data_IF_977978619006
#
_entry.id   IF_977978619006
#
_cell.length_a   1.000
_cell.length_b   1.000
_cell.length_c   1.000
_cell.angle_alpha   90.00
_cell.angle_beta   90.00
_cell.angle_gamma   90.00
#
_symmetry.space_group_name_H-M   'P 1'
#
loop_
_entity.id
_entity.type
_entity.pdbx_description
1 polymer ?
#
# COMPACT_ATOMS: atom_id res chain seq x y z
N UNK A 1 -34.90 0.21 -14.43
CA UNK A 1 -34.70 -1.04 -13.48
C UNK A 1 -33.63 -1.77 -13.59
N UNK A 2 -34.03 -3.00 -14.68
CA UNK A 2 -33.08 -3.91 -15.20
C UNK A 2 -31.64 -3.63 -15.33
N UNK A 3 -31.22 -2.22 -16.56
CA UNK A 3 -29.85 -1.62 -16.74
C UNK A 3 -29.13 -1.31 -16.00
N UNK A 4 -29.84 -1.19 -14.59
CA UNK A 4 -28.85 0.16 -13.27
C UNK A 4 -28.43 -1.41 -12.70
N UNK A 5 -29.17 -2.50 -12.12
CA UNK A 5 -28.52 -3.31 -11.74
C UNK A 5 -27.73 -4.64 -11.84
N UNK A 6 -27.88 -4.94 -13.51
CA UNK A 6 -27.61 -6.18 -14.17
C UNK A 6 -26.49 -5.32 -15.28
N UNK A 7 -26.05 -4.30 -15.21
CA UNK A 7 -25.22 -3.41 -15.68
C UNK A 7 -24.02 -2.42 -15.48
N UNK A 8 -24.78 -1.48 -14.83
CA UNK A 8 -23.85 -0.60 -14.78
C UNK A 8 -23.59 -1.05 -12.68
N UNK A 9 -24.29 -1.36 -12.10
CA UNK A 9 -23.69 -1.94 -11.00
C UNK A 9 -22.72 -2.79 -10.93
N UNK A 10 -22.47 -4.04 -11.67
CA UNK A 10 -21.25 -4.71 -12.11
C UNK A 10 -19.82 -3.80 -12.89
N UNK A 11 -20.60 -3.12 -13.19
CA UNK A 11 -19.42 -1.66 -14.05
C UNK A 11 -18.84 -1.13 -12.85
N UNK A 12 -19.66 0.01 -12.25
CA UNK A 12 -19.45 0.36 -10.73
C UNK A 12 -18.16 -0.35 -10.33
N UNK A 13 -18.70 -1.92 -9.60
CA UNK A 13 -17.91 -2.49 -8.53
C UNK A 13 -16.33 -2.43 -9.46
N UNK A 14 -16.65 -3.24 -10.69
CA UNK A 14 -15.00 -3.29 -11.46
C UNK A 14 -14.07 -1.76 -11.53
N UNK A 15 -14.81 -0.47 -11.31
CA UNK A 15 -14.21 0.46 -11.73
C UNK A 15 -13.67 0.91 -10.41
N UNK A 16 -14.40 0.80 -8.92
CA UNK A 16 -14.02 0.87 -8.19
C UNK A 16 -12.99 -0.23 -7.56
N UNK A 17 -12.80 -1.03 -7.43
CA UNK A 17 -11.74 -2.49 -7.62
C UNK A 17 -10.58 -1.66 -8.33
N UNK A 18 -10.78 -1.29 -9.69
CA UNK A 18 -8.96 -0.94 -10.59
C UNK A 18 -8.60 0.52 -9.69
N UNK A 19 -9.45 1.36 -9.07
CA UNK A 19 -9.09 2.46 -8.47
C UNK A 19 -8.51 2.56 -7.10
N UNK A 20 -9.06 1.24 -6.26
CA UNK A 20 -8.77 0.86 -5.34
C UNK A 20 -7.12 0.16 -5.02
N UNK A 21 -7.22 -0.56 -6.33
CA UNK A 21 -5.97 -1.40 -6.59
C UNK A 21 -4.29 -0.10 -6.97
N UNK A 22 -4.90 0.29 -7.99
CA UNK A 22 -3.93 1.67 -8.69
C UNK A 22 -4.04 3.04 -7.07
N UNK A 23 -4.80 3.19 -6.26
CA UNK A 23 -4.80 3.64 -5.13
C UNK A 23 -4.05 3.62 -3.64
N UNK A 24 -3.93 1.97 -3.72
CA UNK A 24 -3.38 0.93 -2.59
C UNK A 24 -1.52 1.54 -2.19
N UNK A 25 -0.90 1.73 -3.30
CA UNK A 25 0.70 2.47 -3.73
C UNK A 25 0.48 3.92 -2.60
N UNK A 26 -0.21 4.78 -3.03
CA UNK A 26 -0.27 5.92 -2.63
C UNK A 26 -0.95 6.00 -0.77
N UNK A 27 -1.97 4.81 -0.86
CA UNK A 27 -1.93 4.96 0.88
C UNK A 27 -1.13 4.06 1.71
N UNK A 28 0.16 2.80 1.48
CA UNK A 28 0.72 2.50 1.71
C UNK A 28 1.74 3.67 2.20
N UNK A 29 2.39 4.87 1.25
CA UNK A 29 2.92 5.91 1.17
C UNK A 29 2.64 6.67 2.60
N UNK A 30 1.14 6.99 2.62
CA UNK A 30 0.55 7.87 3.52
C UNK A 30 0.75 7.11 5.20
N UNK A 31 0.60 5.60 5.27
CA UNK A 31 0.86 4.98 6.43
C UNK A 31 1.92 4.96 6.70
N UNK A 32 3.09 5.17 5.97
CA UNK A 32 3.95 4.76 6.28
C UNK A 32 4.60 6.30 7.01
N UNK A 33 4.19 7.47 6.48
CA UNK A 33 4.26 8.52 6.73
C UNK A 33 3.70 8.82 7.85
N UNK A 34 2.68 8.71 8.11
CA UNK A 34 1.53 9.03 9.10
C UNK A 34 1.87 7.97 10.36
N UNK A 35 2.75 6.43 10.29
CA UNK A 35 3.07 6.18 11.22
C UNK A 35 4.37 6.76 11.62
N UNK A 36 5.13 7.07 10.93
CA UNK A 36 6.18 8.31 11.86
C UNK A 36 6.03 9.29 12.19
N UNK A 37 5.22 10.13 11.97
CA UNK A 37 4.38 11.09 12.35
C UNK A 37 4.25 10.75 13.67
N UNK A 38 3.09 9.77 13.92
CA UNK A 38 2.85 9.41 15.36
C UNK A 38 4.64 8.71 16.43
N UNK A 39 5.59 9.10 15.80
CA UNK A 39 6.56 8.95 16.65
C UNK A 39 6.90 7.83 16.77
N UNK A 40 6.66 6.33 15.81
CA UNK A 40 7.30 5.60 15.44
C UNK A 40 8.78 5.36 14.64
N UNK A 41 9.49 4.60 15.19
CA UNK A 41 11.14 4.76 14.46
C UNK A 41 11.13 4.52 13.41
N UNK A 42 12.30 4.94 12.15
CA UNK A 42 11.52 4.65 11.19
C UNK A 42 11.57 3.05 10.65
N UNK A 43 12.43 2.10 11.41
CA UNK A 43 12.12 0.54 10.98
C UNK A 43 10.65 0.09 11.33
N UNK A 44 9.98 0.82 12.25
CA UNK A 44 8.55 0.41 12.28
C UNK A 44 7.98 1.02 11.39
N UNK A 45 8.10 2.11 11.22
CA UNK A 45 6.90 2.78 10.42
C UNK A 45 7.36 2.13 9.19
N UNK A 46 8.35 1.84 8.61
CA UNK A 46 8.66 0.89 7.45
C UNK A 46 8.28 -0.74 6.93
N UNK A 47 8.07 -1.23 8.43
CA UNK A 47 6.79 -2.37 8.55
C UNK A 47 5.30 -2.03 8.86
N UNK A 48 5.22 -1.05 9.05
CA UNK A 48 3.68 -0.93 9.30
C UNK A 48 3.39 -1.18 7.70
N UNK A 49 4.57 -0.10 6.99
CA UNK A 49 4.35 0.20 5.20
C UNK A 49 4.01 -1.15 4.66
N UNK A 50 5.05 -2.10 4.95
CA UNK A 50 4.97 -3.52 4.39
C UNK A 50 3.56 -4.61 4.52
N UNK A 51 3.29 -4.17 5.79
CA UNK A 51 2.15 -4.75 6.67
C UNK A 51 0.88 -4.29 5.81
N UNK A 52 1.15 -3.10 5.11
CA UNK A 52 -0.05 -2.86 3.73
C UNK A 52 -0.31 -2.93 2.54
N UNK A 53 0.72 -3.63 2.44
CA UNK A 53 1.35 -4.41 0.83
C UNK A 53 0.64 -5.23 0.28
N UNK A 54 -0.05 -5.44 -0.99
CA UNK A 54 -1.14 -6.67 -1.09
C UNK A 54 0.02 -7.58 -1.14
N UNK A 55 -1.30 -8.85 -0.67
CA UNK A 55 -0.13 -10.21 -0.56
C UNK A 55 0.65 -10.64 -1.64
N UNK A 56 0.03 -10.47 -3.32
CA UNK A 56 1.06 -11.02 -4.18
C UNK A 56 2.30 -10.00 -4.19
N UNK A 57 2.08 -8.51 -3.96
CA UNK A 57 3.00 -8.12 -3.94
C UNK A 57 4.48 -7.48 -2.43
N UNK A 58 3.57 -8.30 -1.75
CA UNK A 58 4.43 -8.11 -0.07
C UNK A 58 5.46 -8.35 0.07
N UNK A 59 6.89 -7.46 0.34
CA UNK A 59 8.12 -8.13 0.43
C UNK A 59 8.38 -8.80 1.71
N UNK A 60 9.56 -10.05 1.90
CA UNK A 60 9.06 -10.52 3.16
C UNK A 60 9.72 -9.03 4.12
N UNK A 61 10.20 -9.74 5.32
CA UNK A 61 11.00 -8.97 6.19
C UNK A 61 12.25 -9.12 5.63
N UNK A 62 13.24 -9.79 5.18
CA UNK A 62 14.83 -9.53 4.79
C UNK A 62 14.94 -8.82 3.74
N UNK A 63 13.86 -9.16 3.01
CA UNK A 63 14.29 -8.61 1.38
C UNK A 63 14.13 -6.72 1.38
N UNK A 64 13.14 -6.73 2.63
CA UNK A 64 13.09 -4.93 3.19
C UNK A 64 14.11 -4.65 3.93
N UNK A 65 14.82 -5.36 4.67
CA UNK A 65 16.05 -5.19 5.26
C UNK A 65 17.40 -4.80 4.73
N UNK A 66 17.33 -5.65 3.21
CA UNK A 66 18.74 -5.84 2.74
C UNK A 66 18.29 -4.45 1.86
N UNK A 67 17.11 -4.15 0.83
CA UNK A 67 16.97 -3.10 0.24
C UNK A 67 17.34 -1.76 1.22
N UNK A 68 16.82 -1.96 2.63
CA UNK A 68 16.80 -0.54 3.81
C UNK A 68 18.80 -0.48 3.56
N UNK A 69 19.69 -1.42 3.87
CA UNK A 69 21.01 -1.60 3.75
C UNK A 69 21.31 -1.37 2.92
N UNK A 70 20.89 -1.80 1.88
CA UNK A 70 21.74 -1.28 0.56
C UNK A 70 21.12 0.20 -0.08
N UNK A 71 20.69 0.94 1.13
CA UNK A 71 20.27 2.51 0.96
C UNK A 71 21.90 3.62 0.81
N UNK A 72 22.29 4.49 -0.12
CA UNK A 72 23.42 4.20 0.71
C UNK A 72 23.29 5.71 1.57
N UNK A 73 23.51 5.71 3.10
CA UNK A 73 23.18 6.99 3.72
C UNK A 73 24.17 8.07 2.71
N UNK A 74 23.18 8.95 2.65
CA UNK A 74 23.25 10.33 2.11
C UNK A 74 24.13 11.06 3.03
N UNK A 75 25.47 11.58 3.40
CA UNK A 75 25.70 11.97 4.15
C UNK A 75 25.27 13.12 4.01
#
# INVERSE_FOLDING_TARGET
MFLAYGLVGPFATRMTQVVDEEGAFYRIIQAVLVAHLHGNAAQISVEIGRGNVPSGAQPSFLELEEALSAIPNEA
#
